data_IF_479952661808
#
_entry.id   IF_479952661808
#
_cell.length_a   1.000
_cell.length_b   1.000
_cell.length_c   1.000
_cell.angle_alpha   90.00
_cell.angle_beta   90.00
_cell.angle_gamma   90.00
#
_symmetry.space_group_name_H-M   'P 1'
#
loop_
_entity.id
_entity.type
_entity.pdbx_description
1 polymer ?
#
# COMPACT_ATOMS: atom_id res chain seq x y z
N UNK A 1 -26.55 -16.61 -9.17
CA UNK A 1 -24.87 -16.70 -8.26
C UNK A 1 -24.17 -15.12 -8.87
N UNK A 2 -24.78 -13.65 -9.39
CA UNK A 2 -24.16 -12.96 -9.70
C UNK A 2 -23.39 -11.95 -8.46
N UNK A 3 -24.55 -11.87 -8.00
CA UNK A 3 -24.13 -10.51 -6.85
C UNK A 3 -22.97 -10.89 -5.67
N UNK A 4 -23.37 -11.36 -5.20
CA UNK A 4 -22.64 -11.94 -3.81
C UNK A 4 -21.05 -12.20 -4.25
N UNK A 5 -21.18 -13.06 -5.67
CA UNK A 5 -19.81 -13.55 -5.98
C UNK A 5 -19.33 -11.78 -6.16
N UNK A 6 -19.27 -11.19 -7.00
CA UNK A 6 -18.96 -10.08 -7.51
C UNK A 6 -18.63 -9.00 -5.80
N UNK A 7 -19.37 -8.90 -4.85
CA UNK A 7 -19.76 -8.18 -4.03
C UNK A 7 -18.71 -8.71 -3.39
N UNK A 8 -18.34 -9.99 -2.95
CA UNK A 8 -16.73 -10.76 -2.51
C UNK A 8 -15.74 -10.54 -3.08
N UNK A 9 -15.37 -10.19 -4.43
CA UNK A 9 -14.61 -9.96 -5.28
C UNK A 9 -14.07 -8.95 -4.79
N UNK A 10 -15.25 -7.63 -4.92
CA UNK A 10 -14.78 -6.29 -4.52
C UNK A 10 -14.77 -5.72 -2.94
N UNK A 11 -14.41 -6.91 -2.24
CA UNK A 11 -14.15 -7.02 -0.88
C UNK A 11 -12.73 -7.20 -0.77
N UNK A 12 -12.29 -8.09 -1.16
CA UNK A 12 -11.20 -9.34 -1.33
C UNK A 12 -10.12 -8.17 -2.16
N UNK A 13 -11.07 -7.37 -3.09
CA UNK A 13 -9.84 -6.35 -3.80
C UNK A 13 -9.65 -5.20 -3.53
N UNK A 14 -10.53 -4.87 -2.30
CA UNK A 14 -10.34 -4.00 -1.10
C UNK A 14 -9.55 -3.78 -0.12
N UNK A 15 -9.48 -5.59 0.34
CA UNK A 15 -8.64 -5.68 1.18
C UNK A 15 -7.33 -5.92 1.15
N UNK A 16 -7.18 -6.65 -0.01
CA UNK A 16 -5.62 -6.79 -1.19
C UNK A 16 -4.80 -5.44 -0.41
N UNK A 17 -5.70 -4.36 -1.37
CA UNK A 17 -5.16 -2.88 -1.81
C UNK A 17 -4.81 -2.31 0.04
N UNK A 18 -5.73 -2.38 0.73
CA UNK A 18 -5.68 -2.26 2.26
C UNK A 18 -4.27 -3.09 2.94
N UNK A 19 -3.63 -3.94 2.40
CA UNK A 19 -2.99 -4.74 3.13
C UNK A 19 -1.75 -4.06 2.60
N UNK A 20 -1.69 -4.03 1.06
CA UNK A 20 -0.38 -3.43 0.58
C UNK A 20 0.20 -2.28 0.54
N UNK A 21 -1.09 -1.01 0.74
CA UNK A 21 -0.61 0.27 1.14
C UNK A 21 -0.16 0.42 2.56
N UNK A 22 -0.65 -0.48 3.43
CA UNK A 22 -0.61 -0.40 5.04
C UNK A 22 0.49 -0.56 5.69
N UNK A 23 1.75 -1.02 5.27
CA UNK A 23 2.97 -0.50 5.40
C UNK A 23 3.59 0.88 4.88
N UNK A 24 3.59 1.12 3.90
CA UNK A 24 3.79 2.63 3.09
C UNK A 24 2.95 3.18 3.76
N UNK A 25 1.62 3.35 4.10
CA UNK A 25 1.18 4.52 4.67
C UNK A 25 1.43 5.35 6.14
N UNK A 26 1.75 3.80 7.42
CA UNK A 26 2.21 3.76 8.43
C UNK A 26 3.42 4.05 8.71
N UNK A 27 4.57 4.18 7.59
CA UNK A 27 6.03 4.61 7.59
C UNK A 27 5.68 6.16 7.19
N UNK A 28 4.88 6.32 6.31
CA UNK A 28 5.07 8.06 5.64
C UNK A 28 3.95 8.71 6.82
N UNK A 29 2.72 7.88 7.75
CA UNK A 29 2.50 8.72 9.13
C UNK A 29 3.59 8.76 9.96
N UNK A 30 4.14 8.37 10.20
CA UNK A 30 5.07 7.99 11.26
C UNK A 30 6.36 8.91 10.98
N UNK A 31 6.70 8.89 9.64
CA UNK A 31 8.17 9.92 9.54
C UNK A 31 7.27 11.28 9.15
N UNK A 32 6.26 11.24 8.88
CA UNK A 32 5.13 12.82 8.60
C UNK A 32 5.40 13.50 10.36
N UNK A 33 4.87 12.39 11.15
CA UNK A 33 4.77 13.20 12.87
C UNK A 33 6.27 13.53 13.13
N UNK A 34 7.03 12.68 13.10
CA UNK A 34 8.91 12.46 13.22
C UNK A 34 9.46 14.09 12.58
N UNK A 35 9.07 14.67 11.78
CA UNK A 35 9.62 15.25 10.44
C UNK A 35 8.98 16.69 11.09
N UNK A 36 7.76 16.70 11.27
CA UNK A 36 6.58 17.79 12.14
C UNK A 36 7.30 18.23 13.39
N UNK A 37 8.05 17.38 13.94
CA UNK A 37 8.01 17.55 15.70
C UNK A 37 9.80 18.52 15.26
N UNK A 38 10.69 17.85 14.45
CA UNK A 38 11.44 18.03 14.04
C UNK A 38 11.64 20.14 13.71
N UNK A 39 10.65 19.89 12.58
CA UNK A 39 10.38 21.62 12.32
C UNK A 39 9.61 22.16 13.13
N UNK A 40 8.83 21.89 13.95
CA UNK A 40 8.63 23.02 14.98
C UNK A 40 9.69 23.18 16.06
N UNK A 41 10.22 21.89 16.32
CA UNK A 41 11.76 22.63 17.35
C UNK A 41 13.23 23.07 16.58
N UNK A 42 12.64 23.56 15.74
CA UNK A 42 14.25 24.05 14.58
C UNK A 42 13.78 25.24 14.08
N UNK A 43 12.14 25.24 14.06
CA UNK A 43 11.41 26.59 13.49
C UNK A 43 11.78 26.65 12.13
N UNK A 44 12.34 25.70 11.18
CA UNK A 44 12.29 25.77 10.11
C UNK A 44 11.35 24.92 8.87
N UNK A 45 10.52 25.81 8.68
CA UNK A 45 9.33 25.61 7.43
C UNK A 45 9.58 25.51 6.04
N UNK A 46 10.70 24.79 5.62
CA UNK A 46 11.32 24.87 4.22
C UNK A 46 10.56 23.59 3.58
N UNK A 47 9.70 23.81 2.80
CA UNK A 47 8.95 22.26 2.52
C UNK A 47 9.71 21.44 1.59
N UNK A 48 10.90 21.62 1.33
CA UNK A 48 11.78 20.71 0.45
C UNK A 48 12.31 19.67 1.27
N UNK A 49 12.55 20.29 2.73
CA UNK A 49 13.02 19.42 3.56
C UNK A 49 12.47 18.39 4.16
N UNK A 50 10.93 18.52 4.00
CA UNK A 50 9.69 17.76 4.74
C UNK A 50 9.26 16.80 3.41
N UNK A 51 9.94 17.11 2.00
CA UNK A 51 9.59 15.82 1.01
C UNK A 51 10.93 14.94 0.94
N UNK A 52 12.31 15.39 0.95
CA UNK A 52 13.50 14.44 0.86
C UNK A 52 13.26 13.00 1.53
N UNK A 53 13.36 13.22 2.98
CA UNK A 53 13.23 12.12 3.84
C UNK A 53 12.14 11.05 3.67
N UNK A 54 10.74 11.76 3.35
CA UNK A 54 9.75 10.80 3.62
C UNK A 54 9.79 9.96 2.23
N UNK A 55 10.37 10.99 0.88
CA UNK A 55 10.37 9.82 -0.69
C UNK A 55 11.17 8.86 -0.17
N UNK A 56 12.58 8.73 0.47
CA UNK A 56 13.79 8.60 0.73
C UNK A 56 13.13 6.48 1.31
N UNK A 57 12.41 7.31 2.50
CA UNK A 57 11.74 6.58 3.67
C UNK A 57 10.33 5.60 2.87
N UNK A 58 9.88 6.04 1.91
CA UNK A 58 8.91 5.08 1.37
C UNK A 58 9.37 4.18 0.53
N UNK A 59 10.78 4.62 -0.38
CA UNK A 59 11.05 3.87 -1.48
C UNK A 59 11.89 2.81 -0.81
N UNK A 60 12.58 2.93 0.59
CA UNK A 60 13.21 1.81 1.56
C UNK A 60 12.61 0.69 2.03
N UNK A 61 11.05 1.35 2.24
CA UNK A 61 9.86 0.49 2.76
C UNK A 61 9.48 -0.42 1.59
N UNK A 62 9.18 0.29 0.09
CA UNK A 62 8.80 -0.06 -1.17
C UNK A 62 9.98 -1.75 -1.26
N UNK A 63 11.17 -1.20 -1.03
CA UNK A 63 12.33 -1.99 -1.56
C UNK A 63 12.46 -3.36 -0.50
N UNK A 64 12.26 -3.10 0.25
CA UNK A 64 12.36 -4.15 1.81
C UNK A 64 10.94 -4.90 1.70
N UNK A 65 9.44 -4.39 1.56
CA UNK A 65 8.43 -5.24 1.08
C UNK A 65 8.22 -5.23 -0.20
N UNK A 66 8.85 -5.00 -1.57
CA UNK A 66 8.44 -5.05 -2.69
C UNK A 66 8.23 -6.65 -3.08
N UNK A 67 8.99 -7.30 -2.74
CA UNK A 67 8.63 -8.79 -2.95
C UNK A 67 7.39 -9.62 -2.16
N UNK A 68 7.57 -9.15 -1.02
CA UNK A 68 5.81 -9.08 -0.34
C UNK A 68 4.83 -8.64 -0.97
N UNK A 69 4.76 -7.67 -1.42
CA UNK A 69 3.86 -7.14 -2.28
C UNK A 69 3.37 -7.51 -3.68
N UNK A 70 4.69 -8.01 -3.84
CA UNK A 70 4.55 -8.11 -5.79
C UNK A 70 3.66 -9.61 -5.37
N UNK A 71 4.04 -10.81 -4.25
CA UNK A 71 3.55 -12.12 -3.72
C UNK A 71 1.77 -11.89 -3.68
N UNK A 72 1.29 -11.21 -3.00
CA UNK A 72 -0.05 -10.71 -2.25
C UNK A 72 -1.00 -10.47 -4.11
N UNK A 73 -0.04 -9.68 -4.85
CA UNK A 73 -0.77 -9.33 -6.08
C UNK A 73 -0.85 -10.47 -7.32
N UNK A 74 0.41 -11.19 -6.95
CA UNK A 74 0.03 -12.13 -8.01
C UNK A 74 -0.52 -13.12 -7.77
N UNK A 75 -0.78 -13.85 -6.20
CA UNK A 75 -1.34 -14.52 -5.67
C UNK A 75 -3.38 -14.35 -5.85
N UNK A 76 -3.12 -12.85 -5.89
CA UNK A 76 -4.73 -12.28 -5.95
C UNK A 76 -4.99 -12.81 -7.62
N UNK A 77 -4.15 -12.27 -8.21
CA UNK A 77 -4.10 -12.44 -9.71
C UNK A 77 -4.55 -13.68 -10.28
N UNK A 78 -3.57 -14.77 -9.66
CA UNK A 78 -3.74 -15.93 -10.03
C UNK A 78 -5.16 -16.84 -9.89
N UNK A 79 -5.92 -16.02 -8.33
CA UNK A 79 -7.13 -16.83 -7.91
C UNK A 79 -8.19 -15.84 -8.75
N UNK A 80 -8.08 -14.89 -9.24
CA UNK A 80 -8.65 -13.73 -10.25
C UNK A 80 -8.96 -15.52 -11.55
N UNK A 81 -7.88 -14.94 -11.93
CA UNK A 81 -8.04 -15.72 -13.77
C UNK A 81 -8.73 -17.13 -13.11
N UNK A 82 -8.16 -17.92 -12.30
CA UNK A 82 -8.63 -18.78 -11.93
C UNK A 82 -9.82 -19.21 -11.79
N UNK A 83 -10.41 -18.08 -11.13
CA UNK A 83 -12.21 -18.12 -10.78
C UNK A 83 -12.61 -17.58 -12.21
N UNK A 84 -12.21 -16.85 -13.13
CA UNK A 84 -13.02 -16.47 -14.45
C UNK A 84 -13.17 -17.83 -15.24
N UNK A 85 -11.72 -18.64 -15.36
CA UNK A 85 -11.77 -19.60 -16.12
C UNK A 85 -12.61 -20.80 -15.96
N UNK A 86 -12.84 -21.10 -14.64
CA UNK A 86 -14.06 -21.86 -14.02
C UNK A 86 -15.06 -21.55 -14.51
N UNK A 87 -15.43 -20.48 -14.04
CA UNK A 87 -16.67 -19.87 -15.17
C UNK A 87 -17.07 -20.22 -16.45
N UNK A 88 -16.33 -20.36 -17.58
CA UNK A 88 -16.40 -20.72 -18.88
C UNK A 88 -16.22 -21.70 -19.09
N UNK A 89 -16.63 -22.72 -18.26
CA UNK A 89 -17.15 -24.30 -18.48
C UNK A 89 -18.49 -24.68 -17.95
#
# INVERSE_FOLDING_TARGET
MGETYIINLGRDSVSLIFTIVSPILLTALFLGIAIAILQAVTQIQDMSITFVPKFVAMFVVMYVLGGWMLNNISTFTIRLLTSIAYFTH
#
